data_IF_073905210312
#
_entry.id   IF_073905210312
#
_cell.length_a   1.000
_cell.length_b   1.000
_cell.length_c   1.000
_cell.angle_alpha   90.00
_cell.angle_beta   90.00
_cell.angle_gamma   90.00
#
_symmetry.space_group_name_H-M   'P 1'
#
loop_
_entity.id
_entity.type
_entity.pdbx_description
1 polymer ?
#
# COMPACT_ATOMS: atom_id res chain seq x y z
N UNK A 1 -9.46 22.54 17.58
CA UNK A 1 -9.83 22.75 16.18
C UNK A 1 -10.50 23.54 15.77
N UNK A 2 -12.15 23.46 16.30
CA UNK A 2 -12.67 24.58 15.91
C UNK A 2 -11.83 26.09 15.81
N UNK A 3 -11.59 26.45 17.15
CA UNK A 3 -10.99 27.56 16.74
C UNK A 3 -9.87 27.35 15.32
N UNK A 4 -9.40 27.01 15.19
CA UNK A 4 -7.77 26.57 14.27
C UNK A 4 -8.98 27.06 12.78
N UNK A 5 -10.16 26.33 12.43
CA UNK A 5 -10.83 26.21 11.14
C UNK A 5 -11.23 27.84 10.99
N UNK A 6 -11.91 28.82 12.21
CA UNK A 6 -11.96 29.59 11.98
C UNK A 6 -11.06 30.75 11.82
N UNK A 7 -9.70 30.53 12.78
CA UNK A 7 -8.53 31.56 12.25
C UNK A 7 -7.61 31.18 10.89
N UNK A 8 -8.07 29.75 10.03
CA UNK A 8 -7.92 29.72 9.19
C UNK A 8 -8.57 30.13 8.00
N UNK A 9 -10.11 30.05 8.29
CA UNK A 9 -10.67 30.74 7.15
C UNK A 9 -10.71 32.20 7.71
N UNK A 10 -10.65 32.78 8.75
CA UNK A 10 -10.26 34.63 8.37
C UNK A 10 -8.92 34.74 7.53
N UNK A 11 -7.78 34.14 7.99
CA UNK A 11 -6.42 33.88 7.30
C UNK A 11 -6.83 34.03 5.82
N UNK A 12 -7.46 33.04 5.53
CA UNK A 12 -7.37 32.74 3.54
C UNK A 12 -8.37 33.81 2.73
N UNK A 13 -9.41 34.45 3.95
CA UNK A 13 -10.23 35.59 3.25
C UNK A 13 -9.32 36.63 3.01
N UNK A 14 -8.56 37.37 3.82
CA UNK A 14 -7.46 38.23 3.43
C UNK A 14 -6.93 37.79 2.07
N UNK A 15 -6.34 36.55 1.50
CA UNK A 15 -5.48 36.84 0.90
C UNK A 15 -6.70 36.04 -0.98
N UNK A 16 -8.19 36.47 -0.37
CA UNK A 16 -9.13 36.19 -1.55
C UNK A 16 -9.73 34.82 -2.03
N UNK A 17 -9.22 33.93 -0.63
CA UNK A 17 -9.14 32.42 -0.59
C UNK A 17 -10.48 31.82 0.34
N UNK A 18 -11.50 30.92 0.60
CA UNK A 18 -12.39 30.27 1.20
C UNK A 18 -12.36 28.71 1.33
N UNK A 19 -12.43 28.14 2.34
CA UNK A 19 -12.72 27.04 2.83
C UNK A 19 -13.75 26.83 2.57
N UNK A 20 -14.09 25.38 1.24
CA UNK A 20 -14.95 24.88 0.46
C UNK A 20 -15.61 23.94 1.52
N UNK A 21 -17.05 24.45 2.48
CA UNK A 21 -17.69 23.37 3.63
C UNK A 21 -17.71 21.84 2.66
N UNK A 22 -17.90 21.73 1.48
CA UNK A 22 -18.33 20.36 0.87
C UNK A 22 -16.77 19.64 0.94
N UNK A 23 -16.10 20.13 1.03
CA UNK A 23 -14.68 19.77 0.81
C UNK A 23 -13.33 19.51 2.25
N UNK A 24 -13.99 20.18 3.42
CA UNK A 24 -13.56 20.39 4.74
C UNK A 24 -14.22 19.64 5.18
N UNK A 25 -13.79 18.85 6.13
CA UNK A 25 -14.26 17.94 6.99
C UNK A 25 -13.36 18.23 8.60
N UNK A 26 -14.18 18.00 8.96
CA UNK A 26 -13.71 17.75 10.78
C UNK A 26 -13.67 16.54 11.21
N UNK A 27 -12.53 15.84 11.36
CA UNK A 27 -12.49 14.18 11.93
C UNK A 27 -11.56 14.17 13.31
N UNK A 28 -12.08 13.13 14.14
CA UNK A 28 -10.93 12.48 15.54
C UNK A 28 -10.30 11.13 14.59
N UNK A 29 -9.12 11.32 15.10
CA UNK A 29 -8.52 10.01 14.90
C UNK A 29 -8.40 9.09 15.49
N UNK A 30 -9.02 9.03 16.89
CA UNK A 30 -9.05 7.66 17.72
C UNK A 30 -10.54 7.18 17.66
N UNK A 31 -11.75 8.18 17.91
CA UNK A 31 -12.80 7.96 18.43
C UNK A 31 -13.42 8.37 16.76
N UNK A 32 -14.68 7.68 16.90
CA UNK A 32 -16.01 8.64 15.95
C UNK A 32 -16.41 9.96 16.12
N UNK A 33 -16.66 10.91 15.09
CA UNK A 33 -16.96 11.93 15.31
C UNK A 33 -18.13 11.95 14.14
N UNK A 34 -19.28 12.48 14.45
CA UNK A 34 -20.73 13.36 13.67
C UNK A 34 -20.67 11.96 12.62
N UNK A 35 -21.07 10.45 12.70
CA UNK A 35 -21.22 10.00 12.31
C UNK A 35 -19.69 9.29 11.04
N UNK A 36 -18.97 9.96 10.88
CA UNK A 36 -17.46 9.91 10.05
C UNK A 36 -16.89 8.69 11.45
N UNK A 37 -16.06 7.55 10.54
CA UNK A 37 -15.30 6.58 11.11
C UNK A 37 -13.76 7.36 11.57
N UNK A 38 -13.47 7.09 12.65
CA UNK A 38 -12.03 7.60 12.93
C UNK A 38 -10.80 7.39 11.78
N UNK A 39 -10.11 8.34 12.22
CA UNK A 39 -9.13 8.96 10.84
C UNK A 39 -9.56 9.44 9.59
N UNK A 40 -8.48 9.34 8.93
CA UNK A 40 -8.44 10.38 7.35
C UNK A 40 -7.66 10.14 6.77
N UNK A 41 -8.08 9.96 5.37
CA UNK A 41 -7.12 9.77 4.20
C UNK A 41 -6.72 10.69 3.57
N UNK A 42 -5.38 10.51 3.43
CA UNK A 42 -4.02 11.96 3.00
C UNK A 42 -3.30 11.21 1.79
N UNK A 43 -3.24 11.49 0.82
CA UNK A 43 -2.47 11.20 -0.33
C UNK A 43 -1.89 9.45 -0.42
N UNK A 44 -3.27 8.18 -0.20
CA UNK A 44 -3.44 7.76 -0.53
C UNK A 44 -3.06 7.02 0.72
N UNK A 45 -2.82 7.34 1.99
CA UNK A 45 -2.10 6.88 3.12
C UNK A 45 -3.78 6.94 4.24
N UNK A 46 -3.56 6.16 4.77
CA UNK A 46 -4.47 6.10 5.90
C UNK A 46 -4.03 6.80 7.37
N UNK A 47 -4.42 7.64 8.00
CA UNK A 47 -3.52 8.07 9.24
C UNK A 47 -4.95 8.02 10.46
N UNK A 48 -4.35 7.01 11.76
CA UNK A 48 -5.66 6.49 12.19
C UNK A 48 -4.89 6.34 13.62
N UNK A 49 -5.27 6.85 14.73
CA UNK A 49 -4.82 5.95 16.09
C UNK A 49 -5.95 5.20 16.59
N UNK A 50 -5.34 4.13 17.13
CA UNK A 50 -5.41 2.88 17.50
C UNK A 50 -5.60 2.55 19.10
N UNK A 51 -6.83 2.46 19.92
CA UNK A 51 -6.11 1.92 21.48
C UNK A 51 -5.25 0.26 21.25
N UNK A 52 -4.40 0.89 22.48
CA UNK A 52 -3.76 -0.36 22.90
C UNK A 52 -3.20 -0.22 24.01
N UNK A 53 -2.56 -1.12 24.78
CA UNK A 53 -2.85 -1.74 26.50
C UNK A 53 -1.68 -0.54 26.96
N UNK A 54 -1.32 -0.78 28.11
CA UNK A 54 -0.36 0.08 28.59
C UNK A 54 1.11 -0.33 28.70
N UNK A 55 1.00 -1.78 28.24
CA UNK A 55 2.46 -2.21 27.80
C UNK A 55 3.04 -1.59 26.59
N UNK A 56 2.26 -1.31 25.51
CA UNK A 56 2.22 -0.93 24.36
C UNK A 56 2.59 0.40 24.21
N UNK A 57 2.29 1.50 25.05
CA UNK A 57 1.90 2.79 25.01
C UNK A 57 1.91 3.76 26.40
N UNK A 58 2.23 4.40 26.66
CA UNK A 58 1.86 4.97 28.50
C UNK A 58 0.50 5.68 28.12
N UNK A 59 -0.08 6.35 26.60
CA UNK A 59 -0.79 7.07 26.23
C UNK A 59 -2.65 6.50 25.62
N UNK A 60 -2.18 5.05 25.88
CA UNK A 60 -3.29 4.46 25.55
C UNK A 60 -4.05 4.11 24.30
N UNK A 61 -2.78 4.63 23.41
CA UNK A 61 -2.89 4.63 21.86
C UNK A 61 -1.45 4.65 20.69
N UNK A 62 -1.93 4.35 19.22
CA UNK A 62 -1.01 4.66 18.55
C UNK A 62 -1.35 4.93 17.65
N UNK A 63 -0.90 5.89 17.68
CA UNK A 63 -1.38 6.77 15.60
C UNK A 63 -0.58 5.65 14.72
N UNK A 64 -1.24 4.75 13.94
CA UNK A 64 -0.79 3.79 12.82
C UNK A 64 -0.61 5.00 11.04
N UNK A 65 0.34 5.05 10.55
CA UNK A 65 -0.22 5.27 8.88
C UNK A 65 -0.14 4.30 8.24
N UNK A 66 -1.20 4.08 7.16
CA UNK A 66 -1.39 2.38 6.31
C UNK A 66 -1.21 3.16 5.04
N UNK A 67 -1.81 2.35 3.76
CA UNK A 67 -2.13 2.10 2.88
C UNK A 67 -3.59 2.45 3.17
N UNK A 68 -4.29 3.67 2.48
CA UNK A 68 -5.95 3.44 2.46
C UNK A 68 -7.10 2.17 1.49
N UNK A 69 -7.40 2.14 2.09
CA UNK A 69 -8.58 1.29 1.36
C UNK A 69 -8.69 1.36 -0.09
N UNK A 70 -8.89 2.40 -0.21
CA UNK A 70 -9.28 3.27 -1.78
C UNK A 70 -8.30 3.21 -2.31
N UNK A 71 -6.41 3.58 -2.08
CA UNK A 71 -5.58 3.06 -2.97
C UNK A 71 -5.25 1.34 -2.99
N UNK A 72 -5.29 0.43 -2.33
CA UNK A 72 -5.28 -0.85 -2.13
C UNK A 72 -6.49 -1.46 -3.06
N UNK A 73 -7.56 -0.88 -3.09
CA UNK A 73 -8.79 -1.36 -4.25
C UNK A 73 -7.84 -0.80 -5.44
N UNK A 74 -7.69 0.31 -5.95
CA UNK A 74 -7.32 0.98 -7.30
C UNK A 74 -6.20 0.37 -7.88
N UNK A 75 -5.31 -0.18 -7.07
CA UNK A 75 -3.83 -1.11 -7.23
C UNK A 75 -4.51 -2.28 -7.93
N UNK A 76 -5.31 -2.94 -7.13
CA UNK A 76 -6.17 -4.48 -7.22
C UNK A 76 -6.68 -4.07 -8.65
N UNK A 77 -7.38 -3.35 -8.87
CA UNK A 77 -7.95 -2.86 -10.05
C UNK A 77 -7.37 -3.09 -11.53
N UNK A 78 -6.54 -2.09 -10.93
CA UNK A 78 -5.29 -2.01 -12.18
C UNK A 78 -4.55 -3.41 -12.74
N UNK A 79 -3.81 -4.15 -11.36
CA UNK A 79 -4.06 -5.39 -11.82
C UNK A 79 -4.71 -6.24 -12.47
N UNK A 80 -5.56 -6.33 -11.87
CA UNK A 80 -6.76 -7.12 -12.89
C UNK A 80 -6.92 -6.05 -14.47
N UNK A 81 -6.95 -5.52 -14.12
CA UNK A 81 -6.93 -4.87 -15.80
C UNK A 81 -5.86 -5.10 -16.99
N UNK A 82 -4.67 -4.84 -16.29
CA UNK A 82 -3.60 -5.36 -17.02
C UNK A 82 -3.26 -6.81 -17.36
N UNK A 83 -3.96 -7.51 -16.18
CA UNK A 83 -3.87 -9.45 -16.53
C UNK A 83 -4.75 -9.78 -17.98
N UNK A 84 -6.13 -8.81 -17.90
CA UNK A 84 -6.91 -9.42 -18.59
C UNK A 84 -6.42 -8.93 -19.97
N UNK A 85 -5.67 -7.30 -20.37
CA UNK A 85 -5.39 -6.97 -21.26
C UNK A 85 -4.16 -8.18 -21.62
N UNK A 86 -4.10 -8.69 -20.96
CA UNK A 86 -2.36 -10.07 -21.54
C UNK A 86 -3.04 -11.38 -21.49
N UNK A 87 -4.21 -11.74 -21.31
CA UNK A 87 -4.78 -13.24 -21.44
C UNK A 87 -4.34 -13.78 -22.51
N UNK A 88 -3.84 -13.14 -23.82
CA UNK A 88 -2.87 -13.81 -24.82
C UNK A 88 -1.37 -13.78 -24.86
N UNK A 89 -0.80 -13.02 -23.82
CA UNK A 89 0.56 -12.50 -23.50
C UNK A 89 1.49 -13.92 -23.26
N UNK A 90 2.37 -14.42 -23.24
CA UNK A 90 3.24 -15.15 -22.47
C UNK A 90 3.51 -14.80 -21.24
N UNK A 91 3.99 -15.91 -20.34
CA UNK A 91 4.64 -15.63 -19.16
C UNK A 91 5.30 -14.66 -18.55
N UNK A 92 6.49 -14.28 -19.48
CA UNK A 92 7.52 -13.69 -19.27
C UNK A 92 7.07 -12.10 -19.65
N UNK A 93 6.23 -11.87 -20.59
CA UNK A 93 5.45 -10.17 -20.72
C UNK A 93 4.51 -10.24 -19.56
N UNK A 94 3.58 -10.70 -18.83
CA UNK A 94 3.24 -11.15 -17.79
C UNK A 94 4.16 -10.57 -16.48
N UNK A 95 5.22 -11.17 -16.50
CA UNK A 95 5.83 -10.59 -15.09
C UNK A 95 6.87 -9.28 -15.72
N UNK A 96 7.09 -8.96 -17.14
CA UNK A 96 7.47 -7.55 -17.43
C UNK A 96 6.85 -6.73 -17.12
N UNK A 97 5.26 -6.90 -17.34
CA UNK A 97 4.45 -5.73 -17.19
C UNK A 97 4.10 -5.54 -15.74
N UNK A 98 4.15 -6.34 -15.33
CA UNK A 98 3.51 -6.59 -13.48
C UNK A 98 4.40 -6.36 -12.76
N UNK A 99 5.78 -6.56 -12.59
CA UNK A 99 6.78 -6.23 -12.03
C UNK A 99 7.40 -4.28 -11.85
N UNK A 100 7.32 -3.73 -12.63
CA UNK A 100 7.10 -2.58 -11.96
C UNK A 100 6.45 -1.73 -11.36
N UNK A 101 4.94 -2.21 -11.85
CA UNK A 101 3.64 -2.23 -11.00
C UNK A 101 3.67 -2.17 -9.66
N UNK A 102 3.68 -3.25 -9.56
CA UNK A 102 3.71 -4.34 -8.06
C UNK A 102 5.36 -3.12 -6.93
N UNK A 103 6.30 -3.13 -7.75
CA UNK A 103 7.48 -2.71 -6.90
C UNK A 103 6.98 -1.48 -6.90
N UNK A 104 6.90 -0.31 -7.67
CA UNK A 104 6.30 0.90 -7.34
C UNK A 104 5.72 1.14 -6.22
N UNK A 105 4.14 0.42 -6.10
CA UNK A 105 3.43 0.32 -5.29
C UNK A 105 3.87 -0.04 -4.21
N UNK A 106 4.46 -1.32 -3.71
CA UNK A 106 5.43 -1.21 -2.49
C UNK A 106 6.56 -0.23 -2.19
N UNK A 107 7.85 -0.03 -2.62
CA UNK A 107 8.25 1.06 -2.62
C UNK A 107 7.79 2.45 -1.93
N UNK A 108 6.50 2.98 -2.20
CA UNK A 108 5.90 3.62 -2.11
C UNK A 108 4.96 3.75 -0.63
N UNK A 109 4.98 2.34 -0.59
CA UNK A 109 4.01 2.45 1.08
C UNK A 109 5.29 1.68 2.27
N UNK A 110 6.25 1.16 1.58
CA UNK A 110 7.64 0.39 2.41
C UNK A 110 7.72 1.37 3.62
N UNK A 111 7.63 2.61 3.82
CA UNK A 111 7.72 3.80 5.09
C UNK A 111 6.81 3.50 5.86
N UNK A 112 5.75 2.84 5.74
CA UNK A 112 4.76 2.84 6.58
C UNK A 112 4.07 1.78 6.99
N UNK A 113 3.14 1.25 7.82
CA UNK A 113 2.78 0.32 8.59
C UNK A 113 1.84 -0.95 7.35
N UNK A 114 2.74 -1.53 6.49
CA UNK A 114 2.23 -2.23 5.43
C UNK A 114 2.52 -3.56 5.07
N UNK A 115 3.33 -4.52 5.98
CA UNK A 115 3.42 -5.45 6.06
C UNK A 115 2.32 -6.46 5.85
N UNK A 116 1.48 -6.33 6.64
CA UNK A 116 -0.01 -6.93 6.56
C UNK A 116 -0.71 -6.88 4.98
N UNK A 117 -0.24 -5.80 5.00
CA UNK A 117 -1.32 -5.65 3.43
C UNK A 117 -0.19 -6.03 2.62
N UNK A 118 0.68 -5.96 2.12
CA UNK A 118 1.88 -6.55 1.45
C UNK A 118 1.55 -8.34 1.62
N UNK A 119 1.43 -8.78 2.39
CA UNK A 119 0.93 -9.91 2.61
C UNK A 119 -0.10 -10.67 2.03
N UNK A 120 -1.47 -9.68 2.11
CA UNK A 120 -2.47 -9.86 1.93
C UNK A 120 -2.51 -9.60 0.24
N UNK A 121 -2.10 -8.69 -0.43
CA UNK A 121 -2.10 -8.37 -1.26
C UNK A 121 -1.05 -9.39 -2.47
N UNK A 122 -0.37 -10.29 -1.92
CA UNK A 122 0.69 -11.52 -2.64
C UNK A 122 -0.07 -12.49 -2.72
N UNK A 123 -1.43 -12.57 -1.60
CA UNK A 123 -2.21 -13.33 -2.23
C UNK A 123 -3.53 -13.28 -3.36
N UNK A 124 -3.64 -12.24 -2.88
CA UNK A 124 -5.05 -11.64 -4.14
C UNK A 124 -4.58 -11.93 -5.27
N UNK A 125 -3.05 -11.33 -6.26
CA UNK A 125 -1.94 -11.51 -6.57
C UNK A 125 -2.12 -13.07 -7.21
N UNK A 126 -1.67 -13.73 -6.28
CA UNK A 126 -1.87 -15.62 -6.54
C UNK A 126 -2.84 -15.70 -7.37
N UNK A 127 -4.12 -16.07 -6.33
CA UNK A 127 -5.35 -16.02 -6.78
C UNK A 127 -5.55 -15.22 -8.58
N UNK A 128 -5.00 -13.85 -8.69
CA UNK A 128 -5.55 -13.69 -9.81
C UNK A 128 -4.51 -13.89 -11.10
N UNK A 129 -3.23 -14.24 -10.79
CA UNK A 129 -2.26 -14.67 -11.76
C UNK A 129 -2.75 -16.61 -12.44
N UNK A 130 -3.17 -17.22 -11.30
CA UNK A 130 -4.42 -18.68 -10.70
C UNK A 130 -5.63 -18.87 -11.99
N UNK A 131 -6.12 -17.81 -11.89
CA UNK A 131 -7.67 -17.63 -13.00
C UNK A 131 -6.98 -17.17 -14.45
N UNK A 132 -5.13 -15.66 -14.69
CA UNK A 132 -5.18 -15.82 -15.75
C UNK A 132 -4.69 -17.15 -16.41
N UNK A 133 -3.89 -17.88 -15.78
CA UNK A 133 -3.60 -19.15 -16.13
C UNK A 133 -4.55 -20.16 -16.69
N UNK A 134 -5.82 -20.44 -15.78
CA UNK A 134 -6.67 -21.56 -15.87
C UNK A 134 -7.33 -20.59 -17.06
N UNK A 135 -7.76 -19.10 -17.46
CA UNK A 135 -8.41 -18.97 -18.97
C UNK A 135 -7.86 -19.25 -20.16
N UNK A 136 -6.03 -19.11 -20.09
CA UNK A 136 -5.56 -19.60 -21.10
C UNK A 136 -5.52 -21.39 -21.11
N UNK A 137 -5.83 -21.89 -20.39
CA UNK A 137 -5.01 -23.56 -20.58
C UNK A 137 -6.64 -24.05 -19.72
N UNK A 138 -7.78 -24.06 -20.08
CA UNK A 138 -9.23 -24.21 -19.71
C UNK A 138 -9.33 -25.60 -19.75
N UNK A 139 -7.96 -26.47 -20.47
CA UNK A 139 -8.57 -27.49 -21.11
C UNK A 139 -7.11 -28.51 -19.75
N UNK A 140 -7.05 -28.09 -18.90
CA UNK A 140 -5.59 -28.37 -18.22
C UNK A 140 -6.12 -28.56 -16.69
N UNK A 141 -6.05 -29.37 -15.86
CA UNK A 141 -5.93 -29.53 -14.76
C UNK A 141 -5.27 -28.43 -13.61
N UNK A 142 -5.51 -28.16 -12.50
CA UNK A 142 -4.93 -27.43 -11.82
C UNK A 142 -3.31 -28.05 -11.79
N UNK A 143 -3.29 -28.87 -11.09
CA UNK A 143 -1.62 -29.91 -11.34
C UNK A 143 -0.43 -29.76 -12.61
N UNK A 144 -1.13 -29.26 -13.60
CA UNK A 144 -0.38 -28.63 -14.86
C UNK A 144 -0.23 -27.00 -14.48
N UNK A 145 -1.12 -26.30 -14.50
CA UNK A 145 -1.26 -25.13 -14.62
C UNK A 145 -0.06 -25.03 -13.18
N UNK A 146 -0.15 -25.49 -12.25
CA UNK A 146 0.59 -25.30 -11.23
C UNK A 146 2.16 -25.85 -11.20
N UNK A 147 2.71 -26.55 -12.14
CA UNK A 147 4.02 -27.31 -13.04
C UNK A 147 4.55 -26.44 -14.16
N UNK A 148 3.49 -25.78 -14.81
CA UNK A 148 3.70 -24.93 -15.75
C UNK A 148 4.32 -23.51 -15.80
N UNK A 149 3.12 -22.78 -14.44
CA UNK A 149 3.45 -21.31 -14.09
C UNK A 149 3.83 -20.62 -12.62
N UNK A 150 3.99 -22.41 -11.91
CA UNK A 150 4.60 -21.90 -10.75
C UNK A 150 5.44 -22.40 -10.43
N UNK A 151 6.49 -22.31 -9.76
CA UNK A 151 8.07 -22.76 -9.61
C UNK A 151 8.56 -22.52 -7.92
N UNK A 152 9.62 -23.51 -7.10
CA UNK A 152 9.99 -23.03 -6.29
C UNK A 152 10.80 -21.71 -6.59
N UNK A 153 11.06 -20.87 -5.30
CA UNK A 153 12.25 -19.86 -5.48
C UNK A 153 12.52 -19.67 -3.86
N UNK A 154 13.77 -19.94 -3.53
CA UNK A 154 14.19 -20.06 -2.35
C UNK A 154 13.77 -20.19 -1.70
N UNK A 155 12.64 -20.09 -0.35
CA UNK A 155 12.14 -20.16 0.58
C UNK A 155 10.37 -19.84 0.07
N UNK A 156 10.17 -19.95 -1.10
CA UNK A 156 8.89 -19.65 -1.22
C UNK A 156 8.57 -20.67 -2.55
N UNK A 157 7.78 -21.13 -2.03
CA UNK A 157 7.72 -22.62 -3.11
C UNK A 157 6.23 -22.41 -4.15
N UNK A 158 5.83 -21.60 -4.04
CA UNK A 158 4.79 -21.59 -5.72
C UNK A 158 4.80 -20.17 -5.88
N UNK A 159 6.22 -19.54 -6.41
CA UNK A 159 5.87 -18.25 -7.44
C UNK A 159 5.71 -18.53 -8.66
N UNK A 160 5.03 -17.64 -9.03
CA UNK A 160 5.24 -17.12 -10.18
C UNK A 160 6.15 -16.85 -11.72
N UNK A 161 6.77 -18.00 -11.69
CA UNK A 161 7.92 -18.69 -12.72
C UNK A 161 8.34 -19.16 -13.69
N UNK A 162 8.67 -18.47 -14.55
CA UNK A 162 8.99 -18.85 -16.28
C UNK A 162 9.70 -20.11 -15.92
N UNK A 163 10.21 -20.76 -16.85
CA UNK A 163 11.04 -21.56 -17.28
C UNK A 163 12.95 -21.26 -17.39
N UNK A 164 12.60 -20.10 -18.30
CA UNK A 164 13.73 -18.86 -18.51
C UNK A 164 14.27 -18.47 -16.98
N UNK A 165 13.42 -18.52 -16.12
CA UNK A 165 13.89 -18.21 -14.46
C UNK A 165 13.27 -16.64 -14.49
N UNK A 166 12.53 -16.29 -15.17
CA UNK A 166 12.07 -14.74 -14.90
C UNK A 166 11.14 -15.16 -13.52
N UNK A 167 10.76 -14.32 -12.61
CA UNK A 167 9.82 -14.39 -11.75
C UNK A 167 8.85 -13.10 -11.32
N UNK A 168 8.30 -13.10 -10.93
CA UNK A 168 7.29 -12.25 -10.21
C UNK A 168 7.17 -12.02 -9.01
N UNK A 169 8.44 -11.20 -8.22
CA UNK A 169 8.16 -11.02 -6.70
C UNK A 169 6.72 -10.32 -6.56
N UNK A 170 6.33 -11.03 -5.44
CA UNK A 170 5.29 -10.87 -5.07
C UNK A 170 5.14 -9.33 -3.77
N UNK A 171 3.98 -8.80 -3.66
CA UNK A 171 4.20 -7.81 -2.91
C UNK A 171 5.07 -8.13 -1.19
N UNK A 172 4.24 -9.38 -0.85
CA UNK A 172 5.01 -9.90 0.92
C UNK A 172 6.13 -9.96 0.92
N UNK A 173 6.95 -10.27 -0.19
CA UNK A 173 8.51 -10.09 -0.32
C UNK A 173 9.34 -8.67 -0.04
N UNK A 174 8.49 -7.61 -0.16
CA UNK A 174 8.80 -6.46 -0.02
C UNK A 174 8.87 -5.91 1.54
N UNK A 175 10.46 -6.09 2.08
CA UNK A 175 9.94 -5.45 3.18
C UNK A 175 9.76 -3.83 3.84
N UNK A 176 8.99 -3.62 5.39
CA UNK A 176 8.87 -1.92 5.59
C UNK A 176 10.65 -1.57 5.60
N UNK A 177 10.44 -0.31 5.11
CA UNK A 177 11.61 0.13 5.68
C UNK A 177 11.18 1.28 7.16
N UNK A 178 12.14 1.32 8.26
CA UNK A 178 11.55 1.79 9.40
C UNK A 178 12.22 3.40 9.16
N UNK A 179 11.39 4.48 8.96
CA UNK A 179 11.56 5.41 9.42
C UNK A 179 13.02 6.16 10.92
N UNK A 180 14.02 6.58 10.34
CA UNK A 180 14.82 7.03 11.04
C UNK A 180 15.06 8.08 11.73
N UNK A 181 14.06 8.10 13.17
CA UNK A 181 13.98 9.08 14.09
C UNK A 181 14.96 10.04 13.96
N UNK A 182 14.94 11.45 13.89
CA UNK A 182 15.55 12.40 13.55
C UNK A 182 15.73 12.81 15.18
N UNK A 183 16.62 13.17 15.91
CA UNK A 183 16.72 13.07 17.21
C UNK A 183 17.02 14.85 17.83
N UNK A 184 16.27 15.46 18.33
CA UNK A 184 16.26 16.48 19.18
C UNK A 184 15.51 17.95 18.01
N UNK A 185 16.24 18.88 17.56
CA UNK A 185 15.91 19.70 16.58
C UNK A 185 17.00 20.01 15.60
N UNK A 186 17.51 18.45 15.18
CA UNK A 186 18.23 18.36 14.08
C UNK A 186 17.17 18.66 12.63
N UNK A 187 17.52 18.59 11.84
CA UNK A 187 16.84 18.76 10.43
C UNK A 187 17.56 18.02 9.44
N UNK A 188 16.77 17.05 8.41
CA UNK A 188 17.43 16.09 7.29
C UNK A 188 18.45 17.31 6.64
N UNK A 189 17.92 18.82 6.77
CA UNK A 189 18.59 20.06 6.00
C UNK A 189 19.48 20.84 6.63
N UNK A 190 20.01 20.32 7.56
CA UNK A 190 21.18 20.78 8.57
C UNK A 190 22.54 20.76 8.28
N UNK A 191 22.79 19.48 7.15
CA UNK A 191 24.02 19.58 6.03
C UNK A 191 24.54 18.09 7.01
N UNK A 192 24.26 17.76 7.78
CA UNK A 192 24.73 16.27 8.71
C UNK A 192 24.28 15.16 7.82
N UNK A 193 25.39 14.66 7.19
CA UNK A 193 25.30 13.71 6.27
C UNK A 193 25.09 12.15 7.18
N UNK A 194 25.52 12.21 8.40
CA UNK A 194 25.66 11.21 9.18
C UNK A 194 23.59 10.55 9.34
N UNK A 195 22.52 11.66 8.74
CA UNK A 195 21.34 11.70 8.78
C UNK A 195 20.51 11.26 7.57
N UNK A 196 21.59 10.82 6.56
CA UNK A 196 21.21 9.98 5.03
C UNK A 196 21.61 8.35 4.86
N UNK A 197 22.25 7.73 5.94
CA UNK A 197 22.91 6.48 6.19
C UNK A 197 21.54 5.41 7.39
#
# INVERSE_FOLDING_TARGET
VEKCQVLIQEWLNKIGLELKDSKTSLVHTLNEHENQPAGFDFLGFNVRQYRVGEHNSKRGYKTLIKPSDKAIQTHLRKLKSELRGMRGATQNAVIRKLSPIIRGWCNYYSTVVSSEIFDKLGDLLYKKLWRWAEFRHHNKGAQWIKRKYFRAHGKFIWMFKSEEGWFLQPHGMYKIKRHTKVKGIKSPFDGDDRLLE
#
